data_IF_328111524518
#
_entry.id   IF_328111524518
#
_cell.length_a   1.000
_cell.length_b   1.000
_cell.length_c   1.000
_cell.angle_alpha   90.00
_cell.angle_beta   90.00
_cell.angle_gamma   90.00
#
_symmetry.space_group_name_H-M   'P 1'
#
loop_
_entity.id
_entity.type
_entity.pdbx_description
1 polymer ?
#
# COMPACT_ATOMS: atom_id res chain seq x y z
N UNK A 1 22.99 11.29 24.38
CA UNK A 1 23.18 9.52 23.83
C UNK A 1 21.98 9.27 22.76
N UNK A 2 23.10 9.45 22.00
CA UNK A 2 22.54 8.85 20.68
C UNK A 2 22.23 7.27 20.31
N UNK A 3 20.53 7.08 20.78
CA UNK A 3 20.87 5.54 20.77
C UNK A 3 21.24 5.18 19.47
N UNK A 4 21.75 4.06 19.01
CA UNK A 4 21.66 3.45 17.61
C UNK A 4 20.44 3.21 16.97
N UNK A 5 19.78 4.15 16.36
CA UNK A 5 18.82 3.27 15.60
C UNK A 5 19.51 2.05 14.89
N UNK A 6 18.55 1.44 15.07
CA UNK A 6 18.86 0.44 14.02
C UNK A 6 18.60 0.29 12.22
N UNK A 7 19.88 -0.22 12.05
CA UNK A 7 20.19 0.68 10.21
C UNK A 7 18.71 -0.15 9.55
N UNK A 8 17.80 0.57 8.93
CA UNK A 8 17.01 -0.06 7.82
C UNK A 8 17.43 -0.48 6.88
N UNK A 9 17.10 -2.03 6.82
CA UNK A 9 17.48 -3.11 6.05
C UNK A 9 17.04 -2.34 4.16
N UNK A 10 17.30 -0.87 3.93
CA UNK A 10 17.14 -0.59 2.77
C UNK A 10 17.89 -1.67 1.55
N UNK A 11 19.00 -1.93 1.47
CA UNK A 11 19.20 -2.92 0.69
C UNK A 11 18.79 -4.16 0.08
N UNK A 12 18.03 -4.71 1.57
CA UNK A 12 17.37 -6.09 1.17
C UNK A 12 15.78 -6.04 1.15
N UNK A 13 15.54 -4.97 1.16
CA UNK A 13 13.94 -4.39 0.32
C UNK A 13 14.65 -4.27 -0.62
N UNK A 14 15.20 -4.06 -1.23
CA UNK A 14 15.56 -3.34 -3.33
C UNK A 14 15.79 -4.63 -3.72
N UNK A 15 16.61 -5.44 -3.14
CA UNK A 15 16.36 -7.23 -3.88
C UNK A 15 15.44 -7.62 -3.55
N UNK A 16 14.45 -7.44 -2.76
CA UNK A 16 13.16 -7.96 -2.59
C UNK A 16 12.17 -7.67 -3.76
N UNK A 17 12.29 -5.96 -3.57
CA UNK A 17 11.41 -5.75 -4.76
C UNK A 17 11.74 -5.81 -5.89
N UNK A 18 13.33 -5.78 -6.27
CA UNK A 18 13.37 -6.11 -7.67
C UNK A 18 12.92 -7.49 -7.92
N UNK A 19 13.34 -8.61 -7.69
CA UNK A 19 12.71 -9.87 -7.74
C UNK A 19 11.43 -9.43 -7.61
N UNK A 20 10.60 -9.01 -6.94
CA UNK A 20 9.15 -9.07 -7.21
C UNK A 20 8.54 -8.38 -8.65
N UNK A 21 9.38 -7.50 -8.98
CA UNK A 21 9.29 -6.78 -10.22
C UNK A 21 9.72 -8.17 -11.28
N UNK A 22 10.86 -8.28 -11.34
CA UNK A 22 10.67 -9.24 -12.46
C UNK A 22 9.65 -10.64 -12.44
N UNK A 23 8.89 -11.24 -11.20
CA UNK A 23 7.90 -12.15 -11.22
C UNK A 23 6.83 -11.41 -12.33
N UNK A 24 6.31 -10.23 -11.56
CA UNK A 24 4.98 -9.65 -12.27
C UNK A 24 5.58 -8.66 -13.83
N UNK A 25 6.43 -8.95 -13.95
CA UNK A 25 7.01 -8.07 -15.14
C UNK A 25 6.61 -8.78 -16.42
N UNK A 26 5.23 -8.89 -16.67
CA UNK A 26 4.03 -9.58 -17.34
C UNK A 26 3.06 -8.69 -17.92
N UNK A 27 2.50 -8.86 -19.03
CA UNK A 27 1.33 -8.37 -19.82
C UNK A 27 -0.18 -8.45 -18.72
N UNK A 28 -0.88 -7.75 -18.36
CA UNK A 28 -2.13 -7.75 -17.93
C UNK A 28 -3.33 -8.70 -18.95
N UNK A 29 -3.53 -10.19 -18.17
CA UNK A 29 -4.51 -11.08 -19.04
C UNK A 29 -5.68 -10.20 -19.88
N UNK A 30 -5.69 -9.19 -19.88
CA UNK A 30 -6.98 -8.41 -20.91
C UNK A 30 -6.56 -6.98 -20.51
N UNK A 31 -6.61 -6.48 -21.99
CA UNK A 31 -6.91 -4.94 -21.98
C UNK A 31 -8.18 -4.42 -21.85
N UNK A 32 -8.76 -4.28 -20.87
CA UNK A 32 -9.96 -4.00 -19.92
C UNK A 32 -9.36 -2.54 -19.43
N UNK A 33 -10.40 -1.19 -19.33
CA UNK A 33 -10.39 -0.18 -18.64
C UNK A 33 -10.37 -0.30 -17.17
N UNK A 34 -10.45 -1.48 -16.35
CA UNK A 34 -11.04 -1.64 -14.84
C UNK A 34 -9.48 -2.49 -15.05
N UNK A 35 -8.76 -3.50 -15.35
CA UNK A 35 -7.44 -3.70 -15.72
C UNK A 35 -6.50 -2.96 -15.50
N UNK A 36 -6.47 -2.34 -16.17
CA UNK A 36 -5.45 -0.91 -16.66
C UNK A 36 -5.43 -0.12 -15.58
N UNK A 37 -6.77 0.78 -15.03
CA UNK A 37 -7.11 1.14 -13.65
C UNK A 37 -6.28 0.33 -12.55
N UNK A 38 -6.61 -0.71 -12.56
CA UNK A 38 -6.49 -1.57 -10.69
C UNK A 38 -4.47 -1.47 -11.43
N UNK A 39 -4.30 -1.68 -12.39
CA UNK A 39 -2.44 -1.91 -12.41
C UNK A 39 -2.14 -0.74 -12.12
N UNK A 40 -2.33 0.48 -12.72
CA UNK A 40 -2.35 1.74 -12.39
C UNK A 40 -2.12 2.28 -11.40
N UNK A 41 -3.10 1.76 -10.50
CA UNK A 41 -3.62 2.07 -8.77
C UNK A 41 -2.50 1.23 -7.81
N UNK A 42 -2.12 0.04 -8.57
CA UNK A 42 -1.30 -0.87 -7.62
C UNK A 42 0.42 -0.34 -8.05
N UNK A 43 0.40 0.25 -8.81
CA UNK A 43 1.51 0.81 -9.44
C UNK A 43 1.85 2.42 -8.72
N UNK A 44 0.71 3.36 -8.32
CA UNK A 44 0.86 4.18 -7.90
C UNK A 44 0.89 4.16 -6.03
N UNK A 45 0.84 2.80 -5.72
CA UNK A 45 0.95 2.28 -4.14
C UNK A 45 2.59 2.51 -4.02
N UNK A 46 3.06 1.73 -5.11
CA UNK A 46 4.34 0.98 -5.47
C UNK A 46 4.91 2.31 -5.29
N UNK A 47 4.54 3.29 -5.85
CA UNK A 47 5.69 5.17 -6.37
C UNK A 47 5.46 5.77 -4.19
N UNK A 48 3.84 5.51 -4.03
CA UNK A 48 4.35 5.91 -2.08
C UNK A 48 4.91 5.14 -1.71
N UNK A 49 5.45 3.97 -1.74
CA UNK A 49 6.21 3.09 -1.25
C UNK A 49 7.54 3.37 -1.11
N UNK A 50 7.71 3.97 -2.50
CA UNK A 50 9.68 3.73 -2.58
C UNK A 50 9.82 5.91 -1.74
N UNK A 51 8.73 6.43 -1.74
CA UNK A 51 8.45 7.81 -1.59
C UNK A 51 8.57 7.67 0.59
N UNK A 52 7.79 6.32 0.90
CA UNK A 52 7.60 5.95 2.41
C UNK A 52 9.27 5.77 2.77
N UNK A 53 9.89 4.75 2.01
CA UNK A 53 11.09 4.39 2.52
C UNK A 53 12.35 5.31 2.35
N UNK A 54 12.07 6.37 1.02
CA UNK A 54 12.86 7.45 1.20
C UNK A 54 12.97 8.27 2.66
N UNK A 55 11.51 8.92 2.94
CA UNK A 55 11.60 9.58 4.15
C UNK A 55 11.88 8.72 5.50
N UNK A 56 11.91 7.59 5.11
CA UNK A 56 12.01 6.50 6.97
C UNK A 56 13.83 6.50 6.29
N UNK A 57 14.83 6.73 5.83
CA UNK A 57 15.86 6.84 5.55
C UNK A 57 16.48 7.83 5.96
N UNK A 58 16.00 9.01 5.72
CA UNK A 58 16.19 10.61 5.79
C UNK A 58 15.64 10.87 7.66
N UNK A 59 14.98 9.82 8.35
CA UNK A 59 14.44 9.92 9.24
C UNK A 59 13.27 10.84 9.55
N UNK A 60 12.70 11.26 8.36
CA UNK A 60 11.32 12.43 8.69
C UNK A 60 10.01 10.88 8.95
N UNK A 61 10.17 10.47 9.92
CA UNK A 61 8.89 10.23 10.40
C UNK A 61 7.35 10.37 10.33
N UNK A 62 7.14 11.86 10.07
CA UNK A 62 5.82 12.37 10.23
C UNK A 62 5.46 12.31 8.46
N UNK A 63 6.63 12.65 7.83
CA UNK A 63 6.10 12.53 6.01
C UNK A 63 6.09 11.31 5.60
N UNK A 64 7.00 10.22 6.30
CA UNK A 64 6.95 8.58 6.03
C UNK A 64 5.17 7.59 6.61
N UNK A 65 5.18 8.56 7.59
CA UNK A 65 3.49 8.28 8.12
C UNK A 65 2.11 8.75 6.44
N UNK A 66 2.46 10.31 6.43
CA UNK A 66 1.31 10.57 5.91
C UNK A 66 1.27 10.15 3.96
N UNK A 67 2.83 9.46 3.46
CA UNK A 67 2.83 8.72 2.72
C UNK A 67 2.06 7.13 2.48
N UNK A 68 2.69 6.68 3.84
CA UNK A 68 2.31 5.14 4.11
C UNK A 68 0.50 5.22 3.74
N UNK A 69 -0.16 6.51 4.45
CA UNK A 69 -1.26 6.30 4.75
C UNK A 69 -2.17 6.49 2.60
N UNK A 70 -1.18 7.04 2.32
CA UNK A 70 -1.31 7.27 0.79
C UNK A 70 -1.31 5.75 -0.59
N UNK A 71 -0.24 5.19 0.03
CA UNK A 71 -0.02 3.87 -0.06
C UNK A 71 -0.98 2.91 0.19
N UNK A 72 -1.54 2.98 1.40
CA UNK A 72 -3.01 1.93 1.66
C UNK A 72 -4.07 2.22 1.01
N UNK A 73 -4.28 3.32 0.80
CA UNK A 73 -5.70 4.05 0.26
C UNK A 73 -5.45 3.65 -1.48
N UNK A 74 -4.44 3.90 -2.16
CA UNK A 74 -4.02 3.39 -3.57
C UNK A 74 -3.80 1.93 -3.32
N UNK A 75 -3.72 0.79 -2.63
CA UNK A 75 -3.70 -0.40 -2.70
C UNK A 75 -5.22 -0.86 -2.87
N UNK A 76 -5.86 -0.30 -1.37
CA UNK A 76 -7.48 -0.76 -1.36
C UNK A 76 -8.07 -0.53 -2.51
N UNK A 77 -8.09 0.95 -3.19
CA UNK A 77 -8.76 1.24 -4.07
C UNK A 77 -8.08 0.43 -5.51
N UNK A 78 -7.09 0.35 -5.87
CA UNK A 78 -7.01 -1.18 -7.02
C UNK A 78 -7.28 -2.16 -6.70
N UNK A 79 -7.85 -2.81 -5.57
CA UNK A 79 -8.35 -4.22 -5.24
C UNK A 79 -9.88 -3.85 -5.14
N UNK A 80 -10.02 -2.76 -4.75
CA UNK A 80 -11.35 -2.37 -4.92
C UNK A 80 -12.28 -2.05 -6.30
N UNK A 81 -11.43 -1.38 -7.23
CA UNK A 81 -11.22 -1.30 -8.57
C UNK A 81 -11.76 -2.71 -9.59
N UNK A 82 -10.77 -3.53 -8.93
CA UNK A 82 -10.67 -4.83 -9.64
C UNK A 82 -12.41 -5.93 -9.19
N UNK A 83 -12.96 -5.75 -8.19
CA UNK A 83 -13.27 -7.13 -7.47
C UNK A 83 -14.87 -6.33 -7.20
N UNK A 84 -14.99 -4.93 -6.96
CA UNK A 84 -16.23 -4.49 -6.61
C UNK A 84 -16.97 -3.03 -7.57
N UNK A 85 -15.74 -2.40 -8.04
CA UNK A 85 -16.31 -0.76 -8.52
C UNK A 85 -17.50 -1.28 -9.41
N UNK A 86 -18.25 -0.45 -10.44
CA UNK A 86 -19.04 -0.57 -11.19
C UNK A 86 -18.47 -0.13 -12.18
N UNK A 87 -18.83 0.09 -13.67
CA UNK A 87 -18.69 0.45 -15.03
C UNK A 87 -18.30 1.95 -14.92
N UNK A 88 -19.05 2.98 -14.56
CA UNK A 88 -19.56 3.93 -14.19
C UNK A 88 -18.17 4.38 -13.15
N UNK A 89 -18.49 4.09 -12.10
CA UNK A 89 -16.94 4.43 -11.22
C UNK A 89 -15.35 3.71 -12.10
N UNK A 90 -14.93 3.28 -12.75
CA UNK A 90 -14.11 2.61 -13.38
C UNK A 90 -14.02 3.72 -14.34
N UNK A 91 -14.74 3.72 -15.41
CA UNK A 91 -14.76 5.51 -16.10
C UNK A 91 -14.62 6.66 -15.63
N UNK A 92 -15.20 7.05 -14.80
CA UNK A 92 -15.26 8.15 -13.58
C UNK A 92 -13.46 8.33 -13.60
N UNK A 93 -12.68 7.32 -12.96
CA UNK A 93 -11.59 7.27 -12.21
C UNK A 93 -10.56 6.95 -13.46
N UNK A 94 -11.08 6.72 -14.53
CA UNK A 94 -10.42 6.22 -15.77
C UNK A 94 -10.09 7.84 -16.71
N UNK A 95 -10.92 9.16 -16.24
CA UNK A 95 -11.19 10.01 -17.33
C UNK A 95 -9.59 10.73 -17.13
N UNK A 96 -9.70 11.69 -18.15
CA UNK A 96 -8.19 12.12 -18.32
C UNK A 96 -8.53 14.26 -17.15
N UNK A 97 -7.38 14.19 -16.90
CA UNK A 97 -7.34 15.24 -16.31
C UNK A 97 -8.30 16.70 -17.01
N UNK A 98 -9.09 17.13 -16.17
CA UNK A 98 -10.16 18.20 -17.24
C UNK A 98 -10.43 19.15 -15.23
N UNK A 99 -11.10 19.99 -15.57
CA UNK A 99 -11.80 20.62 -14.53
C UNK A 99 -13.17 19.87 -13.98
N UNK A 100 -14.16 19.50 -14.78
CA UNK A 100 -14.91 18.48 -14.55
C UNK A 100 -14.60 17.60 -14.49
N UNK A 101 -13.60 16.55 -14.73
CA UNK A 101 -13.34 15.35 -14.26
C UNK A 101 -12.80 15.00 -12.80
N UNK A 102 -11.84 16.37 -11.97
CA UNK A 102 -12.47 17.06 -11.05
C UNK A 102 -13.21 16.77 -9.89
N UNK A 103 -13.91 17.39 -10.60
CA UNK A 103 -15.51 17.82 -9.96
C UNK A 103 -16.35 16.47 -10.03
N UNK A 104 -16.25 15.46 -10.51
CA UNK A 104 -17.34 14.57 -11.36
C UNK A 104 -17.06 13.40 -10.09
N UNK A 105 -15.87 13.53 -9.01
CA UNK A 105 -14.89 12.19 -8.48
C UNK A 105 -16.26 12.18 -7.05
N UNK A 106 -17.00 13.26 -6.74
CA UNK A 106 -18.37 13.45 -5.64
C UNK A 106 -18.28 11.86 -4.99
N UNK A 107 -18.62 10.93 -5.80
CA UNK A 107 -19.55 9.58 -5.43
C UNK A 107 -18.15 8.48 -5.75
N UNK A 108 -16.94 8.59 -5.91
CA UNK A 108 -16.05 7.25 -5.35
C UNK A 108 -16.12 7.46 -3.79
N UNK A 109 -16.17 6.25 -3.39
CA UNK A 109 -16.29 5.72 -1.98
C UNK A 109 -14.92 6.20 -1.54
N UNK A 110 -14.78 6.29 0.17
CA UNK A 110 -13.80 6.03 0.50
C UNK A 110 -13.16 5.07 0.87
N UNK A 111 -12.19 4.89 1.39
CA UNK A 111 -11.35 3.83 1.75
C UNK A 111 -12.14 2.97 2.85
N UNK A 112 -13.10 3.47 3.27
CA UNK A 112 -13.31 2.84 4.54
C UNK A 112 -14.55 1.90 4.45
N UNK A 113 -15.43 2.87 3.17
CA UNK A 113 -16.45 1.75 2.33
C UNK A 113 -16.03 0.89 0.92
N UNK A 114 -14.78 0.93 1.08
CA UNK A 114 -14.17 0.51 0.18
C UNK A 114 -13.66 -1.12 0.92
N UNK A 115 -13.31 -1.20 1.61
CA UNK A 115 -12.86 -1.87 2.67
C UNK A 115 -14.34 -2.84 3.12
N UNK A 116 -15.16 -2.47 3.80
CA UNK A 116 -16.86 -3.18 3.90
C UNK A 116 -17.12 -3.63 2.68
N UNK A 117 -16.93 -3.14 1.45
CA UNK A 117 -17.11 -3.75 0.23
C UNK A 117 -16.79 -4.54 0.28
N UNK A 118 -15.17 -4.83 0.04
CA UNK A 118 -14.12 -5.87 -0.58
C UNK A 118 -14.99 -7.14 0.86
N UNK A 119 -15.03 -7.06 2.25
CA UNK A 119 -15.27 -7.90 3.15
C UNK A 119 -16.59 -8.69 2.71
N UNK A 120 -17.33 -8.40 1.78
CA UNK A 120 -18.44 -9.39 0.99
C UNK A 120 -17.82 -10.50 0.32
N UNK A 121 -16.64 -10.23 -0.12
CA UNK A 121 -15.93 -11.11 -1.25
C UNK A 121 -14.94 -12.39 -0.02
N UNK A 122 -15.33 -13.83 -0.06
CA UNK A 122 -14.79 -14.12 0.98
C UNK A 122 -13.58 -15.22 0.05
N UNK A 123 -13.12 -14.82 -1.08
CA UNK A 123 -12.23 -15.14 -1.92
C UNK A 123 -10.97 -14.21 -1.43
N UNK A 124 -11.25 -13.10 -0.72
CA UNK A 124 -10.24 -11.80 -0.66
C UNK A 124 -9.77 -12.13 1.37
N UNK A 125 -10.55 -12.89 1.67
CA UNK A 125 -10.69 -13.07 3.24
C UNK A 125 -9.11 -12.91 3.70
N UNK A 126 -8.10 -14.08 2.93
CA UNK A 126 -6.88 -13.67 3.33
C UNK A 126 -6.16 -12.40 3.42
N UNK A 127 -6.32 -11.91 2.10
CA UNK A 127 -6.14 -10.64 1.87
C UNK A 127 -6.38 -9.32 2.65
N UNK A 128 -7.89 -9.19 2.97
CA UNK A 128 -8.65 -8.30 3.87
C UNK A 128 -7.92 -8.54 5.38
N UNK A 129 -7.85 -9.89 6.18
CA UNK A 129 -6.77 -10.06 7.28
C UNK A 129 -5.69 -9.06 7.24
N UNK A 130 -4.76 -9.07 6.37
CA UNK A 130 -3.85 -8.11 6.12
C UNK A 130 -3.93 -6.60 6.35
N UNK A 131 -5.40 -6.39 5.46
CA UNK A 131 -5.27 -4.89 5.18
C UNK A 131 -6.28 -4.16 6.38
N UNK A 132 -6.91 -5.12 7.27
CA UNK A 132 -7.39 -5.30 8.36
C UNK A 132 -6.54 -5.20 9.98
N UNK A 133 -5.57 -5.81 9.65
CA UNK A 133 -4.37 -5.23 10.49
C UNK A 133 -3.64 -4.19 10.52
N UNK A 134 -3.35 -3.80 9.43
CA UNK A 134 -2.71 -2.29 8.65
C UNK A 134 -3.43 -1.48 9.07
N UNK A 135 -4.86 -1.81 9.13
CA UNK A 135 -5.87 -0.51 9.32
C UNK A 135 -6.15 -0.85 11.18
N UNK A 136 -6.08 -1.66 11.79
CA UNK A 136 -5.96 -1.51 13.16
C UNK A 136 -4.98 -1.05 13.88
N UNK A 137 -3.87 -1.65 13.53
CA UNK A 137 -2.30 -1.10 14.32
C UNK A 137 -1.83 0.29 13.53
N UNK A 138 -1.93 0.79 12.81
CA UNK A 138 -1.81 2.13 12.19
C UNK A 138 -2.68 3.54 11.56
N UNK A 139 -3.83 2.57 11.56
CA UNK A 139 -5.09 3.72 10.68
C UNK A 139 -5.21 5.00 11.39
N UNK A 140 -5.81 4.59 12.68
CA UNK A 140 -6.05 6.01 13.81
C UNK A 140 -4.96 6.91 13.73
N UNK A 141 -3.74 6.77 14.00
CA UNK A 141 -2.44 7.84 14.20
C UNK A 141 -2.29 8.59 12.57
N UNK A 142 -2.40 7.85 11.75
CA UNK A 142 -2.25 8.40 10.40
C UNK A 142 -3.33 9.27 9.94
N UNK A 143 -4.20 9.22 10.89
CA UNK A 143 -5.64 10.52 10.26
C UNK A 143 -5.03 11.46 10.70
N UNK A 144 -4.44 11.75 12.08
CA UNK A 144 -4.06 12.67 12.81
C UNK A 144 -2.66 13.22 12.02
N UNK A 145 -1.45 12.35 11.17
CA UNK A 145 -0.70 12.92 10.44
C UNK A 145 -0.53 14.07 9.60
N UNK A 146 -1.65 13.24 8.53
CA UNK A 146 -2.07 14.00 7.02
C UNK A 146 -3.04 15.21 7.47
N UNK A 147 -3.79 15.53 8.76
CA UNK A 147 -4.01 16.41 8.95
C UNK A 147 -3.48 17.80 10.32
N UNK A 148 -2.35 17.19 10.58
CA UNK A 148 -1.34 17.99 11.48
C UNK A 148 -2.38 17.76 12.97
N UNK A 149 -3.07 17.07 13.03
CA UNK A 149 -3.70 16.77 14.56
C UNK A 149 -3.12 16.83 15.46
N UNK A 150 -3.85 16.14 16.69
CA UNK A 150 -2.71 16.19 17.93
C UNK A 150 -1.57 14.73 17.71
N UNK A 151 -1.60 13.87 17.27
CA UNK A 151 -0.46 13.07 17.36
C UNK A 151 0.86 13.31 16.95
N UNK A 152 0.52 14.53 15.91
CA UNK A 152 1.36 14.80 14.43
C UNK A 152 1.71 16.22 15.43
N UNK A 153 1.14 16.83 15.89
CA UNK A 153 1.52 17.93 16.91
C UNK A 153 2.70 17.49 17.83
N UNK A 154 1.87 16.43 18.88
CA UNK A 154 2.58 16.12 20.22
C UNK A 154 4.14 15.08 19.48
N UNK A 155 3.84 14.50 18.40
CA UNK A 155 5.62 13.90 18.34
C UNK A 155 6.02 14.85 17.53
N UNK A 156 5.81 16.11 17.06
CA UNK A 156 6.47 17.02 16.30
C UNK A 156 7.30 17.77 17.65
N UNK A 157 6.87 17.59 18.67
CA UNK A 157 6.87 18.65 20.01
C UNK A 157 7.92 17.34 21.12
N UNK A 158 7.96 16.40 20.75
CA UNK A 158 8.35 15.15 22.28
C UNK A 158 9.25 14.19 21.60
N UNK A 159 9.12 14.08 19.87
CA UNK A 159 10.12 12.93 19.06
C UNK A 159 8.87 11.76 18.71
N UNK A 160 8.96 11.05 18.28
CA UNK A 160 7.83 9.73 17.89
C UNK A 160 8.61 8.62 18.80
N UNK A 161 8.05 7.64 18.95
CA UNK A 161 8.84 6.48 20.00
C UNK A 161 10.00 6.01 18.83
N UNK A 162 10.94 5.51 19.71
CA UNK A 162 12.28 4.99 18.81
C UNK A 162 11.96 4.12 17.41
N UNK A 163 11.50 3.32 17.59
CA UNK A 163 10.77 2.16 16.55
C UNK A 163 9.89 2.31 15.62
N UNK A 164 9.48 3.83 15.67
CA UNK A 164 8.31 4.32 14.94
C UNK A 164 8.02 4.12 13.41
N UNK A 165 9.78 4.87 12.99
CA UNK A 165 10.42 4.88 11.88
C UNK A 165 10.89 3.31 10.76
N UNK A 166 10.94 2.36 11.78
CA UNK A 166 11.13 0.92 11.44
C UNK A 166 9.78 0.37 11.29
N UNK A 167 8.71 0.52 11.89
CA UNK A 167 7.23 0.48 11.87
C UNK A 167 6.95 0.73 10.79
N UNK A 168 7.00 2.08 10.50
CA UNK A 168 6.44 2.50 8.97
C UNK A 168 6.89 1.57 8.09
N UNK A 169 8.40 1.66 7.84
CA UNK A 169 9.46 0.93 6.54
C UNK A 169 8.66 -0.19 6.36
N UNK A 170 8.86 -1.21 7.86
CA UNK A 170 8.06 -2.52 7.15
C UNK A 170 6.77 -2.52 6.85
N UNK A 171 6.38 -1.75 7.44
CA UNK A 171 4.26 -1.83 7.13
C UNK A 171 4.07 -1.69 5.76
N UNK A 172 5.17 -0.33 4.98
CA UNK A 172 5.50 0.40 3.93
C UNK A 172 5.77 -1.20 3.01
N UNK A 173 6.69 -1.79 3.60
CA UNK A 173 6.95 -2.94 2.46
C UNK A 173 6.08 -4.19 2.68
N UNK A 174 5.51 -3.81 3.90
CA UNK A 174 4.41 -5.11 3.52
C UNK A 174 3.01 -5.45 2.36
N UNK A 175 2.83 -3.46 2.61
CA UNK A 175 1.99 -2.86 2.02
C UNK A 175 2.51 -3.17 -0.05
N UNK A 176 3.86 -3.26 -0.12
CA UNK A 176 4.32 -3.30 -1.80
C UNK A 176 4.39 -4.95 -1.50
N UNK A 177 4.48 -5.62 -0.86
CA UNK A 177 4.02 -7.40 -1.18
C UNK A 177 2.49 -7.50 -1.62
N UNK A 178 1.88 -6.77 -0.97
CA UNK A 178 0.30 -7.02 -1.26
C UNK A 178 -0.40 -6.10 -2.63
N UNK A 179 0.89 -5.51 -3.27
CA UNK A 179 0.37 -4.26 -4.21
C UNK A 179 1.20 -5.44 -5.44
N UNK A 180 2.33 -6.44 -5.15
CA UNK A 180 3.06 -7.25 -6.28
C UNK A 180 1.85 -8.52 -6.05
N UNK A 181 1.16 -9.16 -5.34
CA UNK A 181 0.42 -10.02 -5.54
C UNK A 181 -0.60 -9.40 -6.19
N UNK A 182 -1.31 -8.20 -5.97
CA UNK A 182 -2.36 -7.77 -6.83
C UNK A 182 -1.67 -7.91 -8.20
N UNK A 183 -0.36 -7.03 -8.64
CA UNK A 183 -0.36 -7.24 -10.01
C UNK A 183 -0.01 -8.75 -10.70
N UNK A 184 0.58 -9.34 -9.52
CA UNK A 184 0.32 -11.20 -10.10
C UNK A 184 -1.05 -11.48 -10.59
N UNK A 185 -2.27 -10.88 -9.54
CA UNK A 185 -3.47 -11.64 -10.08
C UNK A 185 -3.86 -10.67 -11.76
N UNK A 186 -3.27 -9.77 -11.76
CA UNK A 186 -3.87 -9.34 -13.08
C UNK A 186 -2.82 -9.90 -14.22
N UNK A 187 -2.02 -10.49 -13.99
CA UNK A 187 -1.59 -11.65 -15.03
C UNK A 187 -1.73 -12.46 -15.61
N UNK A 188 -3.04 -13.20 -14.84
CA UNK A 188 -3.89 -14.30 -15.14
C UNK A 188 -3.23 -15.84 -15.22
N UNK A 189 -1.76 -15.42 -14.55
CA UNK A 189 -1.44 -16.33 -14.82
C UNK A 189 -1.68 -17.42 -13.21
N UNK A 190 -1.51 -18.65 -13.39
CA UNK A 190 -1.64 -19.71 -11.80
C UNK A 190 -0.48 -19.40 -11.24
N UNK A 191 -0.60 -19.71 -10.02
CA UNK A 191 0.73 -19.64 -9.39
C UNK A 191 1.25 -18.41 -8.83
N UNK A 192 1.52 -17.49 -9.83
CA UNK A 192 1.92 -16.08 -9.39
C UNK A 192 2.20 -15.59 -8.29
N UNK A 193 1.11 -15.59 -7.71
CA UNK A 193 1.02 -15.21 -6.11
C UNK A 193 1.92 -15.64 -5.81
N UNK A 194 1.65 -16.92 -5.40
CA UNK A 194 2.70 -18.43 -4.76
C UNK A 194 4.08 -17.91 -5.10
N UNK A 195 4.83 -17.51 -5.86
CA UNK A 195 6.14 -17.45 -6.24
C UNK A 195 6.30 -15.72 -5.61
N UNK A 196 5.28 -15.23 -5.50
CA UNK A 196 5.74 -13.85 -4.42
C UNK A 196 5.94 -14.39 -3.13
N UNK A 197 4.62 -14.80 -2.76
CA UNK A 197 4.98 -15.30 -1.00
C UNK A 197 6.04 -15.97 -0.98
N UNK A 198 6.65 -16.98 -2.15
CA UNK A 198 8.25 -17.84 -1.51
C UNK A 198 8.86 -16.99 -1.63
N UNK A 199 9.50 -15.72 -2.30
CA UNK A 199 10.17 -15.23 -2.42
C UNK A 199 10.33 -13.80 -1.25
N UNK A 200 9.07 -13.48 -0.72
CA UNK A 200 8.97 -13.37 1.03
C UNK A 200 10.05 -13.80 1.91
N UNK A 201 10.32 -15.23 1.66
CA UNK A 201 10.42 -16.30 3.28
C UNK A 201 12.11 -15.63 3.24
N UNK A 202 12.90 -15.10 2.76
CA UNK A 202 13.94 -14.59 2.75
C UNK A 202 14.64 -13.38 3.43
N UNK A 203 13.21 -12.53 3.56
CA UNK A 203 13.11 -11.14 3.54
C UNK A 203 12.55 -10.41 5.45
N UNK A 204 12.52 -11.40 5.95
CA UNK A 204 11.80 -11.32 7.21
C UNK A 204 12.26 -10.37 7.97
N UNK A 205 13.64 -9.35 7.54
CA UNK A 205 14.30 -8.98 8.75
C UNK A 205 14.05 -7.28 8.12
N UNK A 206 13.30 -6.89 6.99
CA UNK A 206 12.92 -5.99 6.20
C UNK A 206 11.14 -5.69 5.81
N UNK A 207 10.63 -6.75 6.22
CA UNK A 207 9.09 -7.05 6.31
C UNK A 207 8.36 -7.07 7.75
N UNK A 208 6.92 -6.56 7.76
CA UNK A 208 6.17 -7.16 9.02
C UNK A 208 6.69 -8.05 9.64
N UNK A 209 6.54 -8.18 10.78
CA UNK A 209 6.76 -9.24 11.46
C UNK A 209 5.42 -10.44 11.19
N UNK A 210 5.69 -11.63 11.03
CA UNK A 210 5.03 -12.52 10.26
C UNK A 210 4.21 -13.12 12.10
N UNK A 211 2.86 -13.12 12.41
CA UNK A 211 2.27 -13.61 13.88
C UNK A 211 2.01 -14.90 13.20
N UNK A 212 2.54 -16.00 14.08
CA UNK A 212 2.26 -17.52 14.04
C UNK A 212 0.44 -17.61 14.22
#
# INVERSE_FOLDING_TARGET
MTSKANALSLDRVEELLAILTTIVDQPIYANTARLVLCRTLAITSLHYAAAARSLCNENLAMGAAVVLRSQFEALVRSVWVHHQATDSQVDKLSQELSIESQQANKNIPHVAEMLADLEKHESLRNLLISLNEFKGSAWQPLNSFVHSGIHAIYWTKWQPPINFIEQIFRNSNGLAVLAYQNLAILTGQPLMQRKIIAATAAFSSCLPARRA
#
